data_IF_404150918103
#
_entry.id   IF_404150918103
#
_cell.length_a   1.000
_cell.length_b   1.000
_cell.length_c   1.000
_cell.angle_alpha   90.00
_cell.angle_beta   90.00
_cell.angle_gamma   90.00
#
_symmetry.space_group_name_H-M   'P 1'
#
loop_
_entity.id
_entity.type
_entity.pdbx_description
1 polymer ?
#
# COMPACT_ATOMS: atom_id res chain seq x y z
N UNK A 1 -26.77 15.63 2.81
CA UNK A 1 -26.88 15.28 4.25
C UNK A 1 -26.04 14.33 4.74
N UNK A 2 -24.91 14.72 5.61
CA UNK A 2 -23.93 14.12 6.29
C UNK A 2 -24.98 12.96 6.99
N UNK A 3 -24.60 11.42 6.85
CA UNK A 3 -25.03 10.42 7.55
C UNK A 3 -24.40 10.01 7.84
N UNK A 4 -24.52 9.62 9.63
CA UNK A 4 -23.50 9.12 10.27
C UNK A 4 -24.20 7.63 11.24
N UNK A 5 -23.13 6.61 11.31
CA UNK A 5 -23.17 5.49 12.17
C UNK A 5 -22.77 5.37 13.42
N UNK A 6 -23.40 4.82 14.74
CA UNK A 6 -22.97 4.21 15.60
C UNK A 6 -22.06 3.37 15.39
N UNK A 7 -20.69 3.44 15.73
CA UNK A 7 -19.69 2.12 15.74
C UNK A 7 -20.54 1.36 17.14
N UNK A 8 -20.82 -0.84 16.75
CA UNK A 8 -21.41 -1.21 17.69
C UNK A 8 -20.30 -1.57 18.49
N UNK A 9 -18.94 -1.79 18.28
CA UNK A 9 -17.72 -1.80 19.24
C UNK A 9 -17.06 -0.42 20.29
N UNK A 10 -17.58 0.56 19.61
CA UNK A 10 -16.96 1.40 20.50
C UNK A 10 -18.05 2.92 20.87
N UNK A 11 -18.90 2.63 20.59
CA UNK A 11 -20.25 3.46 20.96
C UNK A 11 -20.06 4.95 19.85
N UNK A 12 -18.73 5.05 19.34
CA UNK A 12 -18.39 6.30 18.76
C UNK A 12 -19.45 6.74 17.14
N UNK A 13 -19.82 7.94 17.03
CA UNK A 13 -20.15 8.24 15.50
C UNK A 13 -19.22 8.29 14.73
N UNK A 14 -19.71 7.48 13.54
CA UNK A 14 -18.58 7.66 12.75
C UNK A 14 -19.48 8.39 11.03
N UNK A 15 -18.91 9.47 10.74
CA UNK A 15 -19.34 10.15 9.60
C UNK A 15 -19.06 9.47 8.17
N UNK A 16 -20.34 8.91 7.18
CA UNK A 16 -20.15 8.04 6.59
C UNK A 16 -19.28 8.35 5.04
N UNK A 17 -19.09 9.61 4.79
CA UNK A 17 -17.95 10.32 3.82
C UNK A 17 -16.69 9.85 4.27
N UNK A 18 -16.25 10.03 5.35
CA UNK A 18 -15.13 9.77 5.89
C UNK A 18 -14.80 8.41 6.31
N UNK A 19 -15.59 7.48 6.34
CA UNK A 19 -15.76 6.06 6.69
C UNK A 19 -15.25 5.39 4.73
N UNK A 20 -15.83 6.35 4.03
CA UNK A 20 -15.65 5.72 3.11
C UNK A 20 -14.55 6.12 2.11
N UNK A 21 -14.09 7.52 2.61
CA UNK A 21 -12.46 7.55 2.06
C UNK A 21 -11.40 6.46 2.96
N UNK A 22 -11.79 7.07 3.91
CA UNK A 22 -10.31 5.78 4.43
C UNK A 22 -10.84 4.47 4.46
N UNK A 23 -11.60 3.98 3.93
CA UNK A 23 -12.16 2.19 3.53
C UNK A 23 -10.88 2.32 2.06
N UNK A 24 -11.49 3.42 1.10
CA UNK A 24 -11.26 3.74 0.04
C UNK A 24 -9.63 3.55 -0.38
N UNK A 25 -8.67 4.47 0.78
CA UNK A 25 -7.19 4.44 1.11
C UNK A 25 -6.81 3.31 1.48
N UNK A 26 -7.58 2.75 2.59
CA UNK A 26 -7.00 1.02 2.97
C UNK A 26 -6.72 0.47 2.04
N UNK A 27 -7.82 0.33 0.81
CA UNK A 27 -7.93 -0.80 -0.22
C UNK A 27 -6.87 -0.51 -1.53
N UNK A 28 -6.56 1.12 -1.67
CA UNK A 28 -4.99 1.45 -2.80
C UNK A 28 -3.77 0.98 -1.71
N UNK A 29 -3.97 0.86 -0.23
CA UNK A 29 -2.71 1.11 0.32
C UNK A 29 -2.46 -0.56 0.16
N UNK A 30 -2.84 -1.32 0.50
CA UNK A 30 -3.13 -2.82 0.76
C UNK A 30 -2.32 -3.46 -1.21
N UNK A 31 -3.27 -2.86 -1.80
CA UNK A 31 -2.75 -2.93 -3.35
C UNK A 31 -1.06 -2.42 -3.83
N UNK A 32 -1.34 -1.21 -2.60
CA UNK A 32 0.44 -1.03 -3.62
C UNK A 32 1.26 -1.77 -2.73
N UNK A 33 0.91 -1.97 -1.23
CA UNK A 33 1.63 -3.06 -0.79
C UNK A 33 2.01 -4.26 -1.33
N UNK A 34 1.42 -4.71 -2.02
CA UNK A 34 1.37 -6.17 -2.98
C UNK A 34 2.33 -6.01 -4.23
N UNK A 35 1.88 -4.68 -4.88
CA UNK A 35 2.74 -4.58 -6.07
C UNK A 35 4.13 -4.55 -5.46
N UNK A 36 4.57 -3.30 -4.39
CA UNK A 36 6.09 -3.30 -4.01
C UNK A 36 6.17 -4.64 -3.56
N UNK A 37 5.69 -5.22 -2.71
CA UNK A 37 5.96 -7.10 -2.09
C UNK A 37 6.61 -7.69 -3.30
N UNK A 38 5.41 -8.02 -4.33
CA UNK A 38 6.06 -8.22 -5.63
C UNK A 38 7.75 -8.12 -6.13
N UNK A 39 7.68 -7.12 -6.08
CA UNK A 39 8.72 -6.06 -6.55
C UNK A 39 10.32 -6.58 -5.95
N UNK A 40 10.06 -6.24 -4.81
CA UNK A 40 10.70 -6.65 -3.77
C UNK A 40 11.81 -7.99 -3.64
N UNK A 41 10.53 -8.97 -4.00
CA UNK A 41 10.80 -10.50 -4.00
C UNK A 41 11.45 -10.49 -5.16
N UNK A 42 11.30 -10.10 -6.64
CA UNK A 42 12.39 -10.27 -7.56
C UNK A 42 13.58 -9.44 -7.23
N UNK A 43 13.67 -8.29 -6.88
CA UNK A 43 14.60 -8.08 -6.53
C UNK A 43 15.79 -8.44 -5.17
N UNK A 44 15.11 -9.26 -4.61
CA UNK A 44 15.47 -10.01 -3.40
C UNK A 44 16.01 -11.57 -4.15
N UNK A 45 14.99 -11.93 -5.08
CA UNK A 45 15.84 -13.08 -6.01
C UNK A 45 17.19 -12.62 -7.26
N UNK A 46 17.12 -11.87 -7.05
CA UNK A 46 18.27 -11.43 -8.03
C UNK A 46 19.60 -11.19 -7.47
N UNK A 47 19.36 -10.88 -5.97
CA UNK A 47 20.47 -10.87 -5.25
C UNK A 47 20.83 -11.81 -4.34
N UNK A 48 20.23 -12.69 -4.71
CA UNK A 48 20.79 -13.69 -3.46
C UNK A 48 21.83 -14.23 -4.68
N UNK A 49 23.21 -15.08 -3.92
CA UNK A 49 23.80 -15.45 -4.70
C UNK A 49 23.73 -16.23 -5.55
N UNK A 50 22.60 -17.28 -5.10
CA UNK A 50 22.43 -18.75 -5.65
C UNK A 50 21.69 -18.13 -6.86
N UNK A 51 20.49 -17.15 -7.27
CA UNK A 51 19.93 -16.81 -8.13
C UNK A 51 19.63 -15.46 -8.65
N UNK A 52 19.60 -15.17 -9.74
CA UNK A 52 19.91 -13.91 -10.44
C UNK A 52 18.73 -13.43 -11.12
N UNK A 53 17.09 -13.79 -10.92
CA UNK A 53 16.52 -13.81 -11.67
C UNK A 53 16.44 -12.79 -12.78
N UNK A 54 16.16 -11.63 -12.63
CA UNK A 54 16.44 -10.66 -13.50
C UNK A 54 17.75 -10.02 -13.96
N UNK A 55 17.90 -9.43 -15.38
CA UNK A 55 19.01 -9.10 -16.30
C UNK A 55 18.81 -7.71 -15.21
N UNK A 56 19.93 -7.08 -15.75
CA UNK A 56 20.44 -5.94 -15.13
C UNK A 56 19.67 -4.59 -15.02
N UNK A 57 19.01 -4.43 -16.76
CA UNK A 57 18.07 -3.71 -16.92
C UNK A 57 16.82 -3.44 -15.98
N UNK A 58 16.14 -4.91 -15.91
CA UNK A 58 15.10 -4.88 -15.34
C UNK A 58 15.01 -4.83 -13.75
N UNK A 59 16.23 -5.62 -13.43
CA UNK A 59 16.98 -5.15 -12.00
C UNK A 59 16.71 -3.94 -11.29
N UNK A 60 17.17 -2.46 -12.06
CA UNK A 60 16.82 -1.43 -11.80
C UNK A 60 16.01 -1.13 -12.03
N UNK A 61 14.76 -1.61 -13.12
CA UNK A 61 13.17 -0.86 -13.29
C UNK A 61 12.49 -1.21 -11.86
N UNK A 62 12.51 -2.70 -11.39
CA UNK A 62 12.25 -3.20 -10.15
C UNK A 62 12.32 -3.10 -8.81
N UNK A 63 13.74 -2.44 -8.62
CA UNK A 63 13.96 -1.91 -7.84
C UNK A 63 13.31 -0.31 -7.49
N UNK A 64 13.37 0.57 -8.85
CA UNK A 64 12.86 1.61 -8.99
C UNK A 64 11.03 1.96 -8.82
N UNK A 65 10.76 0.39 -9.08
CA UNK A 65 9.23 -0.02 -8.75
C UNK A 65 8.98 -0.14 -7.52
N UNK A 66 9.82 -0.78 -6.72
CA UNK A 66 9.60 -1.32 -5.41
C UNK A 66 9.90 0.02 -4.14
N UNK A 67 11.17 0.96 -5.04
CA UNK A 67 11.50 1.73 -4.11
C UNK A 67 10.07 3.11 -3.81
N UNK A 68 9.95 3.39 -5.27
CA UNK A 68 8.68 4.74 -5.36
C UNK A 68 6.82 3.92 -5.03
N UNK A 69 7.00 2.75 -5.23
CA UNK A 69 5.83 2.24 -4.83
C UNK A 69 5.66 2.04 -3.34
N UNK A 70 6.38 1.46 -2.44
CA UNK A 70 7.01 1.83 -1.05
C UNK A 70 6.72 2.54 -0.39
N UNK A 71 7.64 3.48 -0.97
CA UNK A 71 7.92 5.41 -0.16
C UNK A 71 6.73 5.95 0.04
N UNK A 72 6.15 6.34 -1.86
CA UNK A 72 5.88 7.11 -1.87
C UNK A 72 4.09 6.57 -1.79
N UNK A 73 3.48 5.73 -2.92
CA UNK A 73 1.73 5.50 -3.14
C UNK A 73 1.93 4.62 -1.88
N UNK A 74 2.20 3.60 -1.12
CA UNK A 74 1.78 2.93 0.01
C UNK A 74 2.25 3.92 1.06
N UNK A 75 3.04 4.19 1.54
CA UNK A 75 2.88 5.28 2.74
C UNK A 75 1.97 6.60 2.61
N UNK A 76 1.77 7.08 1.07
CA UNK A 76 0.72 8.18 1.54
C UNK A 76 -0.78 7.73 1.63
N UNK A 77 -1.04 6.26 0.31
CA UNK A 77 -2.90 6.08 0.46
C UNK A 77 -2.63 5.21 2.32
N UNK A 78 -1.29 4.77 2.93
CA UNK A 78 -1.61 4.38 4.32
C UNK A 78 -1.71 5.94 5.18
N UNK A 79 -1.72 6.31 5.19
CA UNK A 79 -1.40 7.51 6.57
C UNK A 79 -2.94 7.68 5.90
N UNK A 80 -3.28 8.17 5.02
CA UNK A 80 -4.71 8.56 4.74
C UNK A 80 -5.30 7.70 5.21
N UNK A 81 -5.74 6.60 5.16
CA UNK A 81 -6.36 5.39 5.73
C UNK A 81 -6.16 5.24 7.47
N UNK A 82 -5.14 5.48 8.07
CA UNK A 82 -5.11 5.39 9.76
C UNK A 82 -4.84 6.43 10.40
N UNK A 83 -4.67 7.87 9.72
CA UNK A 83 -5.16 9.03 10.36
C UNK A 83 -6.53 9.83 10.24
N UNK A 84 -7.22 9.12 9.68
CA UNK A 84 -8.66 9.62 9.65
C UNK A 84 -9.54 8.27 9.99
#
# INVERSE_FOLDING_TARGET
>A
MSTFRTCPTTGLKVHSQADALIKANAVVATVALLVGGIAAIFVLLTRWQAVHFLDATMFYRMLTVHGMNMLIFFIIFFEMAVLY
#
